data_IF_679549173638
#
_entry.id   IF_679549173638
#
_cell.length_a   1.000
_cell.length_b   1.000
_cell.length_c   1.000
_cell.angle_alpha   90.00
_cell.angle_beta   90.00
_cell.angle_gamma   90.00
#
_symmetry.space_group_name_H-M   'P 1'
#
loop_
_entity.id
_entity.type
_entity.pdbx_description
1 polymer ?
#
# COMPACT_ATOMS: atom_id res chain seq x y z
N UNK A 1 -41.20 -55.55 36.67
CA UNK A 1 -40.19 -55.73 37.95
C UNK A 1 -39.37 -55.80 37.47
N UNK A 2 -38.60 -54.26 37.72
CA UNK A 2 -37.94 -53.55 39.00
C UNK A 2 -37.83 -52.40 39.19
N UNK A 3 -38.40 -52.00 40.16
CA UNK A 3 -38.85 -50.50 40.61
C UNK A 3 -37.40 -50.22 41.74
N UNK A 4 -37.51 -48.35 42.01
CA UNK A 4 -36.74 -48.31 43.13
C UNK A 4 -35.59 -47.25 42.91
N UNK A 5 -35.56 -46.16 42.62
CA UNK A 5 -35.54 -45.34 43.13
C UNK A 5 -33.96 -44.67 43.89
N UNK A 6 -33.86 -42.81 43.73
CA UNK A 6 -34.40 -41.64 44.15
C UNK A 6 -33.41 -40.68 44.34
N UNK A 7 -33.93 -39.12 43.90
CA UNK A 7 -33.53 -37.94 44.32
C UNK A 7 -33.91 -36.68 43.73
N UNK A 8 -35.08 -36.23 43.93
CA UNK A 8 -34.76 -35.93 44.65
C UNK A 8 -34.14 -33.59 44.74
N UNK A 9 -35.03 -32.68 45.15
CA UNK A 9 -34.42 -31.63 44.95
C UNK A 9 -33.47 -30.91 43.68
N UNK A 10 -34.56 -30.11 43.16
CA UNK A 10 -33.98 -28.29 43.16
C UNK A 10 -34.18 -27.60 42.45
N UNK A 11 -35.43 -26.76 42.87
CA UNK A 11 -36.02 -25.75 42.29
C UNK A 11 -35.93 -24.75 40.67
N UNK A 12 -37.16 -24.60 40.83
CA UNK A 12 -37.97 -23.70 40.26
C UNK A 12 -37.15 -22.00 39.80
N UNK A 13 -37.98 -21.58 38.70
CA UNK A 13 -38.06 -20.04 38.61
C UNK A 13 -36.56 -19.81 37.44
N UNK A 14 -36.42 -19.79 36.39
CA UNK A 14 -35.98 -18.15 36.20
C UNK A 14 -36.51 -18.15 34.38
N UNK A 15 -37.47 -17.33 33.89
CA UNK A 15 -37.73 -16.74 32.77
C UNK A 15 -36.56 -16.25 31.70
N UNK A 16 -35.68 -16.75 30.98
CA UNK A 16 -34.83 -15.48 30.64
C UNK A 16 -35.80 -15.04 29.58
N UNK A 17 -35.79 -13.09 29.71
CA UNK A 17 -36.28 -12.47 28.38
C UNK A 17 -35.07 -11.95 27.54
N UNK A 18 -34.79 -12.86 26.35
CA UNK A 18 -34.12 -12.47 25.36
C UNK A 18 -34.44 -11.06 24.95
N UNK A 19 -33.55 -10.26 25.20
CA UNK A 19 -33.83 -8.74 24.96
C UNK A 19 -32.74 -8.75 23.74
N UNK A 20 -32.89 -8.75 22.36
CA UNK A 20 -33.05 -7.89 21.64
C UNK A 20 -32.10 -6.83 21.56
N UNK A 21 -30.67 -6.86 21.57
CA UNK A 21 -29.78 -5.82 21.51
C UNK A 21 -29.69 -5.48 20.74
N UNK A 22 -30.30 -4.42 19.37
CA UNK A 22 -30.14 -3.46 18.22
C UNK A 22 -28.70 -2.94 18.43
N UNK A 23 -27.46 -3.87 17.85
CA UNK A 23 -26.27 -2.69 18.03
C UNK A 23 -26.14 -1.97 16.55
N UNK A 24 -26.07 -0.48 16.65
CA UNK A 24 -25.74 0.21 15.55
C UNK A 24 -24.53 0.02 14.67
N UNK A 25 -24.85 -0.73 13.41
CA UNK A 25 -24.13 -0.51 12.54
C UNK A 25 -23.50 0.70 12.30
N UNK A 26 -22.39 1.06 13.00
CA UNK A 26 -21.56 2.50 12.97
C UNK A 26 -20.72 2.08 11.19
N UNK A 27 -21.39 3.15 10.28
CA UNK A 27 -20.62 2.78 9.14
C UNK A 27 -19.59 3.58 9.23
N UNK A 28 -17.99 3.41 9.61
CA UNK A 28 -16.86 3.95 9.30
C UNK A 28 -16.78 4.69 7.77
N UNK A 29 -16.76 5.56 7.64
CA UNK A 29 -16.85 6.03 6.15
C UNK A 29 -15.36 6.01 6.06
N UNK A 30 -15.36 5.82 4.43
CA UNK A 30 -13.70 5.40 3.75
C UNK A 30 -13.68 6.91 3.70
N UNK A 31 -12.74 7.48 4.44
CA UNK A 31 -11.76 8.78 4.88
C UNK A 31 -10.80 8.48 3.85
N UNK A 32 -10.54 9.33 2.88
CA UNK A 32 -9.54 8.77 1.84
C UNK A 32 -7.75 9.17 2.54
N UNK A 33 -7.57 8.18 2.90
CA UNK A 33 -6.65 7.95 3.49
C UNK A 33 -5.04 8.76 2.47
N UNK A 34 -4.95 10.27 2.81
CA UNK A 34 -4.00 10.59 2.29
C UNK A 34 -2.65 10.36 2.82
N UNK A 35 -2.21 9.12 2.13
CA UNK A 35 -0.46 8.65 2.77
C UNK A 35 -0.07 10.21 3.27
N UNK A 36 0.58 10.58 4.07
CA UNK A 36 1.59 11.27 4.52
C UNK A 36 3.04 11.19 3.60
N UNK A 37 3.51 12.41 3.10
CA UNK A 37 4.46 12.06 2.10
C UNK A 37 5.81 11.77 2.98
N UNK A 38 7.01 10.67 2.47
CA UNK A 38 8.20 10.40 3.16
C UNK A 38 8.90 11.16 4.12
N UNK A 39 9.46 11.18 5.06
CA UNK A 39 10.46 12.33 6.16
C UNK A 39 11.14 12.40 5.14
N UNK A 40 11.69 13.58 5.49
CA UNK A 40 13.12 14.38 4.98
C UNK A 40 14.44 13.16 5.04
N UNK A 41 14.69 12.46 5.80
CA UNK A 41 15.41 11.26 5.24
C UNK A 41 15.56 10.39 4.71
N UNK A 42 14.21 9.91 4.46
CA UNK A 42 13.53 9.25 3.81
C UNK A 42 13.38 9.56 2.66
N UNK A 43 13.09 11.26 1.99
CA UNK A 43 13.30 11.38 1.13
C UNK A 43 14.71 11.43 0.57
N UNK A 44 15.54 12.09 1.02
CA UNK A 44 17.00 12.00 0.88
C UNK A 44 17.78 10.37 0.22
N UNK A 45 17.54 9.22 0.29
CA UNK A 45 17.50 7.98 0.44
C UNK A 45 16.75 7.63 -0.67
N UNK A 46 15.53 7.83 -0.89
CA UNK A 46 14.73 7.21 -2.38
C UNK A 46 15.59 8.48 -3.57
N UNK A 47 15.93 9.39 -2.95
CA UNK A 47 16.23 10.29 -4.04
C UNK A 47 17.51 9.92 -4.46
N UNK A 48 18.66 9.39 -3.79
CA UNK A 48 19.75 8.59 -3.72
C UNK A 48 19.07 7.60 -4.62
N UNK A 49 18.51 6.19 -4.35
CA UNK A 49 18.00 5.33 -4.85
C UNK A 49 17.67 5.59 -6.33
N UNK A 50 16.97 6.27 -6.87
CA UNK A 50 16.24 7.11 -7.74
C UNK A 50 17.80 7.14 -8.95
N UNK A 51 18.43 8.44 -8.10
CA UNK A 51 19.58 8.48 -8.97
C UNK A 51 20.46 7.08 -9.50
N UNK A 52 20.78 6.71 -8.60
CA UNK A 52 21.84 5.34 -8.76
C UNK A 52 20.98 4.69 -9.03
N UNK A 53 20.51 3.93 -8.96
CA UNK A 53 19.70 2.56 -9.08
C UNK A 53 18.63 2.90 -10.42
N UNK A 54 17.74 3.33 -10.70
CA UNK A 54 17.04 4.00 -11.66
C UNK A 54 17.84 4.49 -12.96
N UNK A 55 19.15 5.25 -12.36
CA UNK A 55 19.98 6.10 -13.23
C UNK A 55 20.77 4.82 -14.02
N UNK A 56 21.49 4.09 -13.48
CA UNK A 56 21.90 3.04 -14.06
C UNK A 56 21.58 2.55 -15.38
N UNK A 57 20.33 2.42 -15.46
CA UNK A 57 19.65 2.19 -17.10
C UNK A 57 18.79 3.57 -18.06
N UNK A 58 18.28 4.22 -16.78
CA UNK A 58 17.73 5.59 -17.32
C UNK A 58 18.53 6.89 -17.34
N UNK A 59 19.84 6.41 -17.50
CA UNK A 59 20.97 7.70 -17.39
C UNK A 59 20.94 8.37 -15.97
N UNK A 60 22.17 8.72 -15.79
CA UNK A 60 22.43 9.38 -14.49
C UNK A 60 21.47 10.82 -14.12
N UNK A 61 21.15 11.20 -15.47
CA UNK A 61 19.97 12.20 -15.44
C UNK A 61 18.85 12.46 -15.74
N UNK A 62 18.36 11.08 -16.00
CA UNK A 62 17.21 10.14 -16.06
C UNK A 62 16.23 11.00 -17.94
N UNK A 63 17.48 11.19 -18.09
CA UNK A 63 17.62 11.16 -20.19
C UNK A 63 17.24 10.31 -20.91
N UNK A 64 17.30 9.03 -20.14
CA UNK A 64 17.00 7.54 -20.96
C UNK A 64 18.69 7.39 -21.36
N UNK A 65 18.93 5.65 -21.74
CA UNK A 65 19.85 5.23 -21.89
C UNK A 65 19.61 3.63 -22.47
N UNK A 66 19.88 3.24 -21.72
CA UNK A 66 19.02 1.41 -21.92
C UNK A 66 17.73 1.41 -21.58
N UNK A 67 17.40 2.54 -20.91
CA UNK A 67 15.95 2.46 -20.30
C UNK A 67 15.21 3.84 -20.90
N UNK A 68 14.08 3.84 -21.35
CA UNK A 68 13.17 5.12 -21.50
C UNK A 68 13.55 6.06 -20.68
N UNK A 69 13.74 7.38 -21.08
CA UNK A 69 13.61 8.38 -20.19
C UNK A 69 12.16 8.06 -19.31
N UNK A 70 12.90 8.76 -18.43
CA UNK A 70 11.87 9.31 -16.87
C UNK A 70 11.85 10.84 -16.61
N UNK A 71 11.82 11.77 -17.64
CA UNK A 71 11.40 13.10 -17.77
C UNK A 71 10.11 13.47 -17.47
N UNK A 72 9.62 14.60 -17.00
CA UNK A 72 8.35 14.96 -17.41
C UNK A 72 7.21 15.26 -18.22
N UNK A 73 8.15 15.13 -19.61
CA UNK A 73 7.61 15.11 -21.23
C UNK A 73 7.69 13.21 -21.72
N UNK A 74 8.49 12.52 -20.98
CA UNK A 74 8.18 11.01 -21.49
C UNK A 74 7.32 10.48 -20.50
N UNK A 75 6.59 10.88 -19.29
CA UNK A 75 5.99 10.71 -18.38
C UNK A 75 4.38 11.08 -18.36
N UNK A 76 4.38 12.33 -19.33
CA UNK A 76 2.81 13.38 -18.83
C UNK A 76 1.61 12.70 -19.33
N UNK A 77 1.78 11.83 -20.02
CA UNK A 77 0.13 10.95 -20.58
C UNK A 77 0.17 9.45 -19.95
N UNK A 78 1.23 9.41 -19.40
CA UNK A 78 1.16 8.32 -18.25
C UNK A 78 0.22 8.06 -17.39
N UNK A 79 -0.69 7.28 -17.31
CA UNK A 79 -1.13 6.60 -15.54
C UNK A 79 -0.38 6.60 -14.28
N UNK A 80 -0.26 7.61 -13.54
CA UNK A 80 0.14 7.28 -12.28
C UNK A 80 0.44 6.46 -12.13
N UNK A 81 -0.92 5.50 -11.53
CA UNK A 81 -0.94 4.29 -10.79
C UNK A 81 -0.31 3.09 -11.94
N UNK A 82 -0.49 3.00 -13.34
CA UNK A 82 0.54 2.45 -13.70
C UNK A 82 2.19 2.61 -13.99
N UNK A 83 2.68 3.53 -13.59
CA UNK A 83 3.78 3.84 -13.46
C UNK A 83 4.08 3.29 -11.93
N UNK A 84 3.55 3.83 -10.37
CA UNK A 84 3.86 2.92 -9.26
C UNK A 84 3.38 1.36 -9.54
N UNK A 85 2.75 0.77 -10.42
CA UNK A 85 2.64 -0.87 -10.70
C UNK A 85 3.91 -1.12 -11.33
N UNK A 86 4.50 -0.26 -12.40
CA UNK A 86 6.16 -0.28 -12.75
C UNK A 86 7.13 -0.66 -12.34
N UNK A 87 6.96 0.17 -11.10
CA UNK A 87 7.93 0.50 -10.11
C UNK A 87 7.81 -0.45 -9.10
N UNK A 88 7.02 -1.08 -8.86
CA UNK A 88 6.75 -2.26 -7.43
C UNK A 88 6.72 -3.54 -8.19
N UNK A 89 6.37 -3.70 -9.20
CA UNK A 89 6.69 -4.65 -9.96
C UNK A 89 7.45 -5.10 -10.97
N UNK A 90 8.23 -3.98 -11.19
CA UNK A 90 9.19 -3.71 -12.51
C UNK A 90 8.48 -4.29 -13.87
N UNK A 91 9.20 -4.63 -14.95
CA UNK A 91 9.03 -5.18 -15.90
C UNK A 91 9.66 -6.57 -16.69
N UNK A 92 8.52 -7.98 -16.80
CA UNK A 92 8.65 -9.00 -17.07
C UNK A 92 9.08 -8.62 -18.31
N UNK A 93 10.37 -9.42 -18.75
CA UNK A 93 11.47 -9.63 -19.97
C UNK A 93 12.24 -8.12 -20.45
N UNK A 94 11.99 -7.38 -19.32
CA UNK A 94 12.98 -6.42 -19.66
C UNK A 94 14.51 -6.32 -17.60
N UNK A 95 15.20 -5.63 -18.47
CA UNK A 95 16.30 -5.02 -17.09
C UNK A 95 15.44 -4.56 -16.16
N UNK A 96 14.45 -4.20 -15.87
CA UNK A 96 13.75 -3.06 -15.25
C UNK A 96 13.31 -4.38 -13.80
N UNK A 97 13.83 -3.90 -13.04
CA UNK A 97 13.47 -4.69 -11.91
C UNK A 97 12.43 -4.51 -10.89
N UNK A 98 11.67 -5.38 -9.78
CA UNK A 98 10.80 -5.20 -9.03
C UNK A 98 11.48 -4.58 -7.80
N UNK A 99 11.27 -3.57 -7.19
CA UNK A 99 11.40 -2.23 -6.40
C UNK A 99 10.28 -2.47 -4.81
N UNK A 100 9.05 -3.29 -5.27
CA UNK A 100 8.49 -3.50 -3.62
C UNK A 100 9.00 -3.94 -2.23
N UNK A 101 10.13 -4.96 -2.93
CA UNK A 101 11.21 -5.04 -1.41
C UNK A 101 11.99 -3.87 -0.59
N UNK A 102 11.96 -2.88 -1.17
CA UNK A 102 13.08 -1.85 -1.03
C UNK A 102 11.82 0.10 -0.95
N UNK A 103 11.12 -0.69 -1.73
CA UNK A 103 9.80 1.05 -1.63
C UNK A 103 8.64 0.40 -1.12
N UNK A 104 7.63 0.88 -0.18
CA UNK A 104 6.39 1.16 0.14
C UNK A 104 5.65 1.79 -1.55
N UNK A 105 4.34 1.24 -1.12
CA UNK A 105 3.31 1.93 -2.55
C UNK A 105 2.98 3.68 -2.67
N UNK A 106 3.28 3.73 -1.51
CA UNK A 106 3.17 5.33 -1.08
C UNK A 106 4.68 5.97 -1.13
N UNK A 107 5.54 5.36 -1.45
CA UNK A 107 6.56 6.15 -1.79
C UNK A 107 7.24 5.79 -3.70
N UNK A 108 6.76 4.74 -3.90
CA UNK A 108 6.44 4.82 -5.54
C UNK A 108 5.84 5.53 -6.20
N UNK A 109 4.60 5.89 -5.43
CA UNK A 109 3.90 7.22 -5.84
C UNK A 109 4.68 8.44 -6.21
N UNK A 110 4.94 8.75 -4.83
CA UNK A 110 5.73 9.72 -4.57
C UNK A 110 7.19 10.21 -5.13
N UNK A 111 7.73 8.93 -5.99
CA UNK A 111 8.32 8.58 -6.65
C UNK A 111 7.95 9.42 -8.29
N UNK A 112 6.78 8.74 -8.63
CA UNK A 112 6.27 9.31 -10.42
C UNK A 112 5.56 10.76 -9.79
N UNK A 113 5.07 11.13 -8.83
CA UNK A 113 4.93 12.19 -8.75
C UNK A 113 5.81 13.44 -8.78
N UNK A 114 7.14 13.07 -8.38
CA UNK A 114 8.05 13.87 -8.57
C UNK A 114 9.28 13.93 -9.88
N UNK A 115 8.97 13.06 -10.65
CA UNK A 115 9.29 12.32 -11.83
C UNK A 115 8.63 13.39 -12.58
N UNK A 116 7.54 13.11 -12.64
CA UNK A 116 6.24 14.59 -13.86
C UNK A 116 6.87 15.46 -13.25
N UNK A 117 6.82 16.32 -12.45
CA UNK A 117 7.34 17.54 -12.03
C UNK A 117 8.85 17.87 -12.59
N UNK A 118 10.20 17.21 -12.17
CA UNK A 118 11.24 16.68 -12.23
C UNK A 118 11.73 16.40 -10.94
N UNK A 119 12.82 14.88 -10.98
CA UNK A 119 13.27 14.97 -10.66
C UNK A 119 14.58 15.43 -9.85
N UNK A 120 14.71 15.49 -8.18
CA UNK A 120 15.24 16.42 -7.66
C UNK A 120 17.00 16.00 -8.21
N UNK A 121 18.37 16.34 -8.38
CA UNK A 121 19.54 15.75 -7.78
C UNK A 121 19.66 15.21 -6.95
N UNK A 122 21.15 14.77 -6.42
CA UNK A 122 21.90 14.89 -5.46
C UNK A 122 22.57 16.30 -5.01
#
# INVERSE_FOLDING_TARGET
MVAKQSNLAIVHFAAQAIALLALPIAHAGAGDVISPAPTSERQRAIVHLVRQDCGACHGMTLQGGLGPPLTPEALAEKPTESLVATICQGRAGTPMPPFAPFLSEDEARWIVERLKQGFPSE
#
